data_IF_581951559630
#
_entry.id   IF_581951559630
#
_cell.length_a   1.000
_cell.length_b   1.000
_cell.length_c   1.000
_cell.angle_alpha   90.00
_cell.angle_beta   90.00
_cell.angle_gamma   90.00
#
_symmetry.space_group_name_H-M   'P 1'
#
loop_
_entity.id
_entity.type
_entity.pdbx_description
1 polymer ?
#
# COMPACT_ATOMS: atom_id res chain seq x y z
N UNK A 1 18.86 20.32 -15.67
CA UNK A 1 18.40 21.13 -15.75
C UNK A 1 16.59 21.25 -15.95
N UNK A 2 15.98 21.33 -15.03
CA UNK A 2 14.66 22.00 -14.76
C UNK A 2 13.49 21.40 -15.56
N UNK A 3 12.35 20.63 -14.45
CA UNK A 3 10.78 20.79 -14.90
C UNK A 3 10.75 22.22 -15.93
N UNK A 4 9.50 21.63 -16.45
CA UNK A 4 8.91 23.17 -17.38
C UNK A 4 8.90 24.08 -16.59
N UNK A 5 9.01 25.05 -16.78
CA UNK A 5 8.06 26.52 -16.15
C UNK A 5 6.57 26.03 -16.49
N UNK A 6 5.89 26.49 -15.33
CA UNK A 6 4.29 26.38 -15.30
C UNK A 6 3.71 27.45 -16.11
N UNK A 7 3.23 27.51 -17.13
CA UNK A 7 1.96 28.77 -17.36
C UNK A 7 1.57 29.27 -16.15
N UNK A 8 1.07 30.85 -16.13
CA UNK A 8 0.28 31.39 -15.08
C UNK A 8 -1.14 30.80 -14.95
N UNK A 9 -1.62 30.63 -13.62
CA UNK A 9 -2.74 30.02 -13.24
C UNK A 9 -2.75 28.35 -13.50
N UNK A 10 -1.84 27.55 -14.24
CA UNK A 10 -2.06 26.14 -14.44
C UNK A 10 -2.03 25.30 -13.01
N UNK A 11 -1.65 26.22 -12.16
CA UNK A 11 -1.64 25.48 -10.55
C UNK A 11 -2.33 26.89 -10.03
N UNK A 12 -3.39 26.77 -9.59
CA UNK A 12 -3.96 27.87 -8.75
C UNK A 12 -4.19 27.89 -7.65
N UNK A 13 -4.00 26.44 -6.96
CA UNK A 13 -3.54 26.51 -5.61
C UNK A 13 -2.14 26.61 -5.19
N UNK A 14 -1.15 26.69 -5.98
CA UNK A 14 -0.17 26.73 -4.91
C UNK A 14 0.25 28.11 -4.54
N UNK A 15 0.63 27.43 -3.09
CA UNK A 15 1.10 28.54 -2.07
C UNK A 15 2.37 29.00 -1.88
N UNK A 16 3.31 30.13 -1.73
CA UNK A 16 4.40 30.72 -1.24
C UNK A 16 4.34 31.05 -0.23
N UNK A 17 4.55 30.42 0.91
CA UNK A 17 4.80 30.89 2.38
C UNK A 17 6.19 32.04 2.43
N UNK A 18 5.93 32.71 2.98
CA UNK A 18 6.83 33.64 3.49
C UNK A 18 7.56 34.03 4.67
N UNK A 19 8.75 34.04 5.48
CA UNK A 19 8.90 34.42 6.50
C UNK A 19 9.92 35.86 6.31
N UNK A 20 9.83 36.70 6.70
CA UNK A 20 10.54 38.49 6.74
C UNK A 20 10.66 38.37 5.47
N UNK A 21 9.80 38.09 4.32
CA UNK A 21 10.32 38.47 2.56
C UNK A 21 10.67 37.76 2.05
N UNK A 22 10.91 36.60 2.69
CA UNK A 22 11.88 35.35 1.77
C UNK A 22 10.93 34.47 1.87
N UNK A 23 10.85 33.79 0.84
CA UNK A 23 9.69 32.17 0.35
C UNK A 23 10.88 30.94 1.23
N UNK A 24 10.05 30.47 2.02
CA UNK A 24 10.24 29.66 3.06
C UNK A 24 10.48 28.03 2.69
N UNK A 25 8.95 27.93 2.39
CA UNK A 25 8.42 26.35 1.79
C UNK A 25 7.01 26.79 1.03
N UNK A 26 6.88 26.04 0.14
CA UNK A 26 5.19 25.77 -0.16
C UNK A 26 4.49 25.26 0.36
N UNK A 27 2.69 25.59 -0.09
CA UNK A 27 1.25 24.99 0.27
C UNK A 27 0.59 24.99 -0.59
N UNK A 28 -0.99 24.86 -0.02
CA UNK A 28 -1.62 24.41 -1.05
C UNK A 28 -2.81 24.84 -0.72
N UNK A 29 -3.45 26.05 -1.45
CA UNK A 29 -5.18 26.47 -0.92
C UNK A 29 -5.86 25.30 -0.97
N UNK A 30 -6.69 25.61 0.09
CA UNK A 30 -7.88 23.66 0.21
C UNK A 30 -9.45 24.43 0.27
N UNK A 31 -9.34 25.59 0.86
CA UNK A 31 -10.34 25.89 0.52
C UNK A 31 -10.46 27.81 0.50
N UNK A 32 -11.48 29.20 0.95
CA UNK A 32 -11.75 30.04 0.83
C UNK A 32 -10.54 30.74 1.90
N UNK A 33 -9.83 29.96 3.15
CA UNK A 33 -9.66 30.52 4.40
C UNK A 33 -8.31 30.04 5.01
N UNK A 34 -8.20 28.38 4.09
CA UNK A 34 -7.33 27.38 5.10
C UNK A 34 -6.23 26.70 3.93
N UNK A 35 -4.62 26.94 4.07
CA UNK A 35 -3.85 26.35 3.55
C UNK A 35 -3.25 25.38 4.40
N UNK A 36 -3.14 24.00 3.20
CA UNK A 36 -2.33 22.82 3.80
C UNK A 36 -0.78 22.73 3.25
N UNK A 37 -0.06 22.63 4.52
CA UNK A 37 1.29 22.34 4.41
C UNK A 37 1.60 21.55 5.03
N UNK A 38 3.25 21.06 4.83
CA UNK A 38 4.01 20.26 6.21
C UNK A 38 4.06 21.47 7.12
N UNK A 39 4.36 20.13 8.20
CA UNK A 39 4.48 21.00 9.61
C UNK A 39 6.20 21.90 9.78
N UNK A 40 7.21 21.38 9.72
CA UNK A 40 7.98 21.58 9.40
C UNK A 40 8.61 22.96 9.02
N UNK A 41 7.39 23.42 8.05
CA UNK A 41 7.52 25.19 7.67
C UNK A 41 6.67 25.89 8.14
N UNK A 42 6.27 25.51 9.07
CA UNK A 42 5.76 26.67 9.87
C UNK A 42 6.03 26.41 11.45
N UNK A 43 6.16 25.26 12.10
CA UNK A 43 6.50 25.15 13.50
C UNK A 43 7.66 25.68 14.17
N UNK A 44 8.65 26.02 13.30
CA UNK A 44 9.63 26.71 13.83
C UNK A 44 9.54 28.32 13.51
N UNK A 45 8.57 28.77 13.31
CA UNK A 45 8.08 30.19 13.09
C UNK A 45 6.99 30.37 13.94
N UNK A 46 6.96 31.89 14.80
CA UNK A 46 5.17 32.55 15.19
C UNK A 46 4.54 32.72 14.03
N UNK A 47 3.26 32.46 14.19
CA UNK A 47 2.00 32.86 13.30
C UNK A 47 2.38 34.47 12.54
N UNK A 48 2.67 35.38 13.17
CA UNK A 48 2.68 36.44 12.90
C UNK A 48 3.58 36.97 12.03
N UNK A 49 5.09 35.69 11.69
CA UNK A 49 6.07 35.84 11.08
C UNK A 49 5.74 35.20 9.30
N UNK A 50 4.95 34.55 9.87
CA UNK A 50 4.36 33.69 8.12
C UNK A 50 3.27 34.88 7.29
N UNK A 51 3.96 35.24 6.15
CA UNK A 51 3.07 35.30 5.22
C UNK A 51 3.01 34.27 4.18
N UNK A 52 1.33 34.35 3.81
CA UNK A 52 1.01 33.25 2.57
C UNK A 52 0.57 33.98 0.99
N UNK A 53 1.03 34.07 -0.01
CA UNK A 53 1.25 34.00 -1.18
C UNK A 53 0.27 33.22 -2.12
N UNK A 54 -0.50 33.66 -2.65
CA UNK A 54 -1.05 33.35 -4.08
C UNK A 54 -1.35 33.94 -5.41
N UNK A 55 -1.53 32.92 -6.16
CA UNK A 55 -1.66 33.68 -7.58
C UNK A 55 -0.16 34.32 -8.84
N UNK A 56 0.97 33.92 -7.46
CA UNK A 56 2.39 33.95 -7.99
C UNK A 56 2.54 33.21 -9.10
N UNK A 57 3.74 33.14 -9.97
CA UNK A 57 4.29 32.79 -11.17
C UNK A 57 5.76 33.12 -10.95
N UNK A 58 6.54 34.44 -10.41
CA UNK A 58 7.95 34.22 -10.26
C UNK A 58 7.81 34.94 -8.55
N UNK A 59 9.15 33.99 -7.52
CA UNK A 59 9.11 34.68 -6.74
C UNK A 59 10.11 36.46 -6.52
N UNK A 60 10.93 36.95 -7.92
CA UNK A 60 11.57 38.05 -7.95
C UNK A 60 11.00 39.10 -8.88
N UNK A 61 9.56 38.47 -9.47
CA UNK A 61 9.65 39.90 -10.31
C UNK A 61 7.81 39.99 -10.39
N UNK A 62 7.55 41.29 -10.38
CA UNK A 62 5.86 41.50 -10.81
C UNK A 62 5.20 40.77 -11.11
N UNK A 63 4.16 40.28 -9.92
CA UNK A 63 3.29 39.49 -9.93
C UNK A 63 1.50 39.98 -9.73
N UNK A 64 0.90 40.37 -10.98
CA UNK A 64 -0.48 41.18 -11.27
C UNK A 64 -1.31 39.68 -10.99
N UNK A 65 -1.43 38.88 -10.81
CA UNK A 65 -2.59 38.07 -9.65
C UNK A 65 -2.15 37.63 -8.01
N UNK A 66 -1.19 38.18 -7.79
CA UNK A 66 -0.99 37.98 -6.28
C UNK A 66 -1.25 38.53 -5.56
N UNK A 67 -1.97 37.77 -4.49
CA UNK A 67 -2.74 38.12 -3.48
C UNK A 67 -2.04 37.52 -2.08
N UNK A 68 -1.44 38.54 -1.18
CA UNK A 68 -1.16 38.16 0.00
C UNK A 68 -1.93 38.17 1.14
N UNK A 69 -1.72 37.10 2.25
CA UNK A 69 -2.31 37.20 3.59
C UNK A 69 -1.73 37.05 4.54
N UNK A 70 -2.06 37.56 5.78
CA UNK A 70 -0.95 36.75 7.27
C UNK A 70 -2.51 35.85 7.79
N UNK A 71 -1.15 35.06 8.50
CA UNK A 71 -1.69 33.99 9.17
C UNK A 71 -2.16 34.77 10.53
N UNK A 72 -3.29 34.01 10.91
CA UNK A 72 -4.06 34.02 12.04
C UNK A 72 -4.35 32.48 13.18
N UNK A 73 -3.93 31.71 12.73
CA UNK A 73 -3.93 30.53 13.19
C UNK A 73 -2.72 29.08 12.64
N UNK A 74 -1.98 28.82 13.69
CA UNK A 74 -1.21 27.61 12.70
C UNK A 74 -2.14 26.39 13.77
N UNK A 75 -2.38 25.17 13.30
CA UNK A 75 -2.62 24.13 13.70
C UNK A 75 -1.64 22.96 13.47
N UNK A 76 -0.99 22.60 13.90
CA UNK A 76 -0.05 21.15 13.56
C UNK A 76 -0.35 20.26 14.14
N UNK A 77 -0.01 19.00 13.42
CA UNK A 77 -0.58 17.59 13.89
C UNK A 77 0.11 17.06 15.47
N UNK A 78 -0.32 16.72 16.37
CA UNK A 78 0.05 16.66 17.54
C UNK A 78 1.19 15.81 18.01
N UNK A 79 1.63 14.25 17.02
CA UNK A 79 2.28 13.63 16.96
C UNK A 79 3.92 13.51 15.44
N UNK A 80 4.17 14.87 15.21
CA UNK A 80 4.87 14.93 14.18
C UNK A 80 6.37 14.15 14.95
N UNK A 81 6.56 13.54 13.65
CA UNK A 81 8.29 12.64 13.39
C UNK A 81 8.68 12.80 12.27
N UNK A 82 9.48 12.05 11.84
CA UNK A 82 10.00 12.07 10.43
C UNK A 82 8.18 11.34 9.23
N UNK A 83 7.32 11.35 9.95
CA UNK A 83 6.27 10.64 9.49
C UNK A 83 5.33 11.49 10.24
N UNK A 84 3.79 12.18 9.85
CA UNK A 84 2.68 12.90 10.43
C UNK A 84 3.38 14.58 10.25
N UNK A 85 4.20 14.76 9.44
CA UNK A 85 4.09 16.41 8.69
C UNK A 85 3.43 16.96 8.02
N UNK A 86 2.69 17.47 9.11
CA UNK A 86 1.10 17.91 8.37
C UNK A 86 0.97 19.58 9.10
N UNK A 87 0.44 20.48 8.67
CA UNK A 87 -0.11 21.86 9.33
C UNK A 87 -1.44 22.08 8.19
N UNK A 88 -2.56 23.01 9.39
CA UNK A 88 -2.90 23.88 8.77
C UNK A 88 -2.97 25.04 9.01
N UNK A 89 -3.16 26.35 8.21
CA UNK A 89 -3.07 27.81 8.10
C UNK A 89 -3.98 28.19 7.71
N UNK A 90 -4.16 28.94 8.98
CA UNK A 90 -5.99 29.79 8.20
C UNK A 90 -5.37 30.71 8.43
N UNK A 91 -6.01 31.69 7.11
CA UNK A 91 -5.57 32.90 6.99
C UNK A 91 -6.70 34.46 7.62
N UNK A 92 -5.97 35.05 7.72
CA UNK A 92 -6.71 36.44 8.34
C UNK A 92 -7.89 36.80 7.57
N UNK A 93 -8.08 36.64 6.42
CA UNK A 93 -9.72 36.87 5.68
C UNK A 93 -9.72 36.02 4.42
N UNK A 94 -10.56 35.74 3.66
CA UNK A 94 -11.11 35.07 2.51
C UNK A 94 -10.11 35.43 1.48
N UNK A 95 -9.73 34.42 0.55
CA UNK A 95 -9.32 34.42 -0.64
C UNK A 95 -10.61 34.55 -1.84
N UNK A 96 -10.39 35.88 -2.77
CA UNK A 96 -11.42 35.51 -3.96
C UNK A 96 -11.28 34.41 -4.85
N UNK A 97 -12.20 33.87 -5.46
CA UNK A 97 -11.51 33.04 -6.40
C UNK A 97 -11.61 33.60 -7.33
N UNK A 98 -9.80 33.15 -8.32
CA UNK A 98 -9.99 33.86 -9.69
C UNK A 98 -9.46 32.62 -10.51
N UNK A 99 -9.03 33.11 -11.76
CA UNK A 99 -8.64 31.87 -12.74
C UNK A 99 -6.92 31.47 -12.38
N UNK A 100 -6.43 32.48 -11.53
CA UNK A 100 -5.07 32.14 -10.61
C UNK A 100 -5.21 31.47 -9.40
N UNK A 101 -6.11 31.57 -8.81
CA UNK A 101 -6.66 31.59 -7.29
C UNK A 101 -7.88 30.54 -7.17
N UNK A 102 -7.41 29.42 -7.26
CA UNK A 102 -8.46 27.92 -6.96
C UNK A 102 -8.03 27.00 -5.59
N UNK A 103 -8.98 26.68 -4.79
CA UNK A 103 -8.62 25.77 -3.96
C UNK A 103 -8.33 24.33 -4.40
N UNK A 104 -7.46 23.59 -3.90
CA UNK A 104 -7.61 22.23 -4.82
C UNK A 104 -8.05 21.14 -4.34
N UNK A 105 -8.82 19.59 -4.97
CA UNK A 105 -9.31 19.11 -3.77
C UNK A 105 -8.46 18.05 -3.06
N UNK A 106 -8.68 17.44 -2.03
CA UNK A 106 -8.18 17.23 -1.51
C UNK A 106 -8.35 15.02 -1.36
N UNK A 107 -7.29 14.10 -1.20
CA UNK A 107 -7.94 12.66 -1.32
C UNK A 107 -8.91 12.76 -0.35
N UNK A 108 -10.04 11.45 -0.44
CA UNK A 108 -10.51 10.92 0.68
C UNK A 108 -9.97 9.80 1.51
N UNK A 109 -10.34 9.57 2.51
CA UNK A 109 -10.07 8.05 3.36
C UNK A 109 -10.54 7.25 2.50
N UNK A 110 -9.74 6.00 2.37
CA UNK A 110 -9.75 5.19 1.66
C UNK A 110 -9.37 5.32 -0.29
N UNK A 111 -8.76 6.47 -0.38
CA UNK A 111 -8.52 6.71 -1.79
C UNK A 111 -6.84 5.73 -1.63
N UNK A 112 -6.77 5.37 -3.44
CA UNK A 112 -5.79 3.94 -3.74
C UNK A 112 -4.42 4.73 -4.37
N UNK A 113 -3.15 4.65 -4.05
CA UNK A 113 -1.94 5.26 -5.17
C UNK A 113 -1.33 4.35 -5.21
N UNK A 114 -1.61 3.24 -6.38
CA UNK A 114 -0.55 2.49 -6.45
C UNK A 114 0.56 2.83 -7.52
N UNK A 115 1.99 2.31 -7.66
CA UNK A 115 2.91 2.16 -8.15
C UNK A 115 2.55 2.83 -9.75
N UNK A 116 3.27 3.44 -9.94
CA UNK A 116 3.14 4.29 -11.76
C UNK A 116 1.76 4.88 -11.56
N UNK A 117 1.01 4.95 -10.71
CA UNK A 117 -0.18 6.38 -10.81
C UNK A 117 0.87 7.77 -10.92
N UNK A 118 0.55 8.47 -12.00
CA UNK A 118 0.81 9.58 -12.57
C UNK A 118 0.69 10.82 -11.75
N UNK A 119 1.58 11.61 -11.47
CA UNK A 119 1.31 12.86 -10.38
C UNK A 119 1.74 14.21 -11.08
N UNK A 120 1.61 15.19 -10.03
CA UNK A 120 2.24 16.45 -11.00
C UNK A 120 2.93 17.26 -9.26
N UNK A 121 3.65 18.28 -9.31
CA UNK A 121 4.69 18.57 -8.47
C UNK A 121 5.23 19.89 -8.90
N UNK A 122 4.90 20.89 -8.26
CA UNK A 122 5.59 22.45 -8.21
C UNK A 122 5.82 23.01 -7.15
N UNK A 123 6.57 24.16 -7.83
CA UNK A 123 7.59 24.62 -7.04
C UNK A 123 8.44 25.64 -7.61
N UNK A 124 9.31 26.50 -6.56
CA UNK A 124 9.82 27.43 -6.78
C UNK A 124 11.46 27.58 -6.68
N UNK A 125 11.93 26.42 -5.92
CA UNK A 125 13.26 26.04 -5.57
C UNK A 125 13.42 27.00 -4.60
N UNK A 126 13.41 26.47 -2.97
CA UNK A 126 14.22 26.67 -1.92
C UNK A 126 15.14 25.71 -1.86
N UNK A 127 16.96 26.01 -1.90
CA UNK A 127 17.58 25.21 -1.74
C UNK A 127 17.96 25.37 -0.33
N UNK A 128 16.77 24.66 0.50
CA UNK A 128 17.26 24.41 2.09
C UNK A 128 17.94 23.50 2.61
N UNK A 129 19.46 23.59 2.25
CA UNK A 129 20.48 22.46 2.73
C UNK A 129 21.76 24.11 2.57
N UNK A 130 21.78 24.36 3.90
CA UNK A 130 22.86 25.68 4.57
C UNK A 130 24.35 24.81 4.13
N UNK A 131 25.13 25.59 3.20
CA UNK A 131 26.36 25.27 2.97
C UNK A 131 27.32 25.13 1.44
N UNK A 132 25.52 25.22 0.29
CA UNK A 132 26.11 25.30 -1.34
C UNK A 132 25.66 26.46 -1.82
N UNK A 133 26.04 27.64 -1.80
CA UNK A 133 25.19 28.53 -2.63
C UNK A 133 24.84 28.16 -4.07
N UNK A 134 24.08 27.53 -4.21
CA UNK A 134 23.80 27.19 -5.97
C UNK A 134 22.90 28.57 -5.95
N UNK A 135 23.41 29.46 -6.66
CA UNK A 135 22.32 30.65 -7.41
C UNK A 135 20.73 29.96 -7.49
N UNK A 136 19.95 30.56 -7.31
CA UNK A 136 18.37 30.51 -7.48
C UNK A 136 18.28 30.89 -9.41
N UNK A 137 18.10 29.91 -10.17
CA UNK A 137 17.65 30.43 -11.31
C UNK A 137 16.81 31.58 -11.11
N UNK A 138 17.13 32.62 -11.84
CA UNK A 138 16.81 33.75 -11.86
C UNK A 138 16.08 33.03 -13.34
N UNK A 139 14.57 33.72 -13.61
CA UNK A 139 13.62 34.53 -12.64
C UNK A 139 13.13 33.87 -11.18
N UNK A 140 13.29 32.79 -10.85
CA UNK A 140 12.68 31.75 -10.24
C UNK A 140 11.20 31.95 -10.40
N UNK A 141 10.77 31.31 -11.98
CA UNK A 141 9.87 31.04 -11.83
C UNK A 141 9.28 29.99 -11.83
N UNK A 142 7.64 29.29 -11.09
CA UNK A 142 7.10 28.33 -10.58
C UNK A 142 7.36 27.43 -11.99
N UNK A 143 7.99 26.20 -11.17
CA UNK A 143 8.07 25.11 -12.28
C UNK A 143 7.23 24.07 -11.95
N UNK A 144 6.83 22.82 -12.99
CA UNK A 144 5.78 21.82 -12.83
C UNK A 144 6.73 20.46 -13.26
N UNK A 145 6.68 19.32 -12.45
CA UNK A 145 7.27 18.37 -13.16
C UNK A 145 6.00 17.01 -13.05
N UNK A 146 5.78 16.25 -13.86
CA UNK A 146 5.57 14.78 -14.12
C UNK A 146 6.10 13.81 -13.40
N UNK A 147 5.82 12.98 -11.99
CA UNK A 147 6.50 11.88 -11.57
C UNK A 147 5.82 10.88 -11.33
N UNK A 148 5.92 9.76 -11.14
CA UNK A 148 5.31 8.46 -10.79
C UNK A 148 5.39 8.27 -9.63
N UNK A 149 4.10 7.67 -8.69
CA UNK A 149 3.92 7.71 -7.39
C UNK A 149 4.87 6.17 -7.56
N UNK A 150 5.49 5.85 -5.81
CA UNK A 150 5.94 4.76 -5.80
C UNK A 150 4.95 4.08 -4.69
N UNK A 151 4.63 2.95 -4.83
CA UNK A 151 4.10 1.86 -3.72
C UNK A 151 5.28 2.19 -2.32
N UNK A 152 4.40 1.76 -0.81
CA UNK A 152 5.19 1.90 0.29
C UNK A 152 6.22 0.81 0.18
N UNK A 153 6.10 -0.07 -0.09
CA UNK A 153 7.10 -1.29 -0.30
C UNK A 153 8.23 -0.89 -0.84
N UNK A 154 8.36 -0.63 -2.39
CA UNK A 154 9.73 -0.38 -2.78
C UNK A 154 9.37 1.19 -2.66
N UNK A 155 9.43 2.32 -1.81
CA UNK A 155 9.86 2.94 -1.26
C UNK A 155 10.17 3.05 -0.26
N UNK A 156 9.97 1.92 0.70
CA UNK A 156 10.61 1.38 2.14
C UNK A 156 12.26 0.75 1.52
N UNK A 157 12.28 0.21 0.33
CA UNK A 157 13.29 -0.24 -0.15
C UNK A 157 14.43 0.74 -0.26
N UNK A 158 13.61 1.84 -1.22
CA UNK A 158 14.65 2.53 -1.44
C UNK A 158 15.21 3.57 -0.63
N UNK A 159 14.41 4.22 0.51
CA UNK A 159 14.33 4.22 1.58
C UNK A 159 14.96 3.83 2.61
N UNK A 160 15.12 2.63 2.93
CA UNK A 160 15.74 1.41 3.97
C UNK A 160 17.22 1.86 3.75
N UNK A 161 18.52 2.56 2.90
CA UNK A 161 19.52 2.82 2.40
C UNK A 161 19.63 4.03 3.54
N UNK A 162 19.00 4.58 3.83
CA UNK A 162 18.83 5.87 4.98
C UNK A 162 18.62 5.47 6.08
N UNK A 163 18.14 4.17 6.78
CA UNK A 163 17.55 4.13 7.89
C UNK A 163 16.00 4.56 7.97
N UNK A 164 15.44 4.75 7.14
CA UNK A 164 14.21 5.68 6.99
C UNK A 164 12.70 4.33 6.96
N UNK A 165 12.02 4.22 7.91
CA UNK A 165 10.97 3.23 7.97
C UNK A 165 9.60 3.67 7.59
N UNK A 166 9.51 3.26 6.26
CA UNK A 166 7.79 3.85 5.49
C UNK A 166 6.77 3.61 6.24
N UNK A 167 5.92 4.50 7.09
CA UNK A 167 5.00 4.44 7.58
C UNK A 167 3.42 4.60 6.23
N UNK A 168 2.13 3.90 6.85
CA UNK A 168 1.31 4.55 5.93
C UNK A 168 0.80 5.50 5.54
N UNK A 169 0.94 6.70 6.55
CA UNK A 169 0.57 7.83 6.50
C UNK A 169 1.65 8.61 5.53
N UNK A 170 2.93 7.80 4.88
CA UNK A 170 3.63 8.50 4.10
C UNK A 170 3.40 7.81 2.63
N UNK A 171 3.63 8.91 1.87
CA UNK A 171 3.77 8.03 0.42
C UNK A 171 4.99 8.68 0.01
N UNK A 172 5.28 8.34 -1.74
CA UNK A 172 6.47 8.27 -2.16
C UNK A 172 6.50 8.66 -3.62
N UNK A 173 7.42 9.20 -4.26
CA UNK A 173 7.39 9.26 -6.01
C UNK A 173 8.80 9.14 -5.94
N UNK A 174 9.01 8.48 -7.37
CA UNK A 174 10.17 8.63 -7.94
C UNK A 174 10.29 9.41 -9.60
N UNK A 175 11.37 10.49 -9.43
CA UNK A 175 11.34 11.05 -11.03
C UNK A 175 12.39 10.42 -11.95
N UNK A 176 11.75 10.06 -13.13
CA UNK A 176 12.98 9.75 -14.57
C UNK A 176 13.49 11.02 -14.77
N UNK A 177 13.53 12.19 -14.20
CA UNK A 177 14.11 12.99 -14.65
C UNK A 177 14.81 13.68 -13.47
N UNK A 178 15.64 14.15 -13.84
CA UNK A 178 17.35 14.54 -12.79
C UNK A 178 16.96 15.83 -12.04
N UNK A 179 15.83 16.47 -12.65
CA UNK A 179 15.39 17.90 -12.76
C UNK A 179 14.28 18.10 -11.79
N UNK A 180 13.62 17.23 -11.48
CA UNK A 180 11.96 17.42 -10.58
C UNK A 180 12.46 17.30 -8.74
N UNK A 181 14.16 17.83 -8.49
CA UNK A 181 14.09 17.22 -6.93
C UNK A 181 15.17 18.99 -6.42
N UNK A 182 14.50 19.54 -7.32
CA UNK A 182 14.18 21.18 -6.76
C UNK A 182 12.49 21.21 -6.40
N UNK A 183 12.35 20.79 -5.45
CA UNK A 183 10.56 21.61 -5.37
C UNK A 183 10.77 21.40 -3.73
N UNK A 184 9.71 22.30 -3.95
CA UNK A 184 9.51 22.99 -2.66
C UNK A 184 9.20 21.85 -1.17
N UNK A 185 9.52 22.16 -0.12
CA UNK A 185 8.87 21.25 1.12
C UNK A 185 7.63 22.18 1.61
N UNK A 186 6.83 21.27 1.97
CA UNK A 186 5.22 21.84 1.96
C UNK A 186 3.98 21.62 0.96
N UNK A 187 5.12 22.04 -0.68
CA UNK A 187 4.45 21.85 -2.16
C UNK A 187 3.21 20.47 -1.98
N UNK A 188 2.13 20.15 -2.63
CA UNK A 188 1.63 20.14 -3.24
C UNK A 188 1.89 18.73 -3.83
N UNK A 189 1.91 17.26 -3.79
CA UNK A 189 1.83 16.29 -5.06
C UNK A 189 0.26 15.97 -5.92
N UNK A 190 -0.06 16.07 -6.85
CA UNK A 190 -1.58 16.10 -7.25
C UNK A 190 -1.75 15.59 -8.34
N UNK A 191 -3.05 14.72 -8.09
CA UNK A 191 -3.16 13.53 -9.09
C UNK A 191 -4.32 14.18 -10.07
N UNK A 192 -4.63 13.63 -11.43
CA UNK A 192 -5.89 14.12 -12.15
C UNK A 192 -6.66 13.03 -12.22
N UNK A 193 -7.93 12.77 -11.92
CA UNK A 193 -9.06 12.00 -12.55
C UNK A 193 -10.54 12.17 -12.35
N UNK A 194 -11.21 11.63 -13.91
CA UNK A 194 -11.76 12.84 -14.22
C UNK A 194 -12.61 14.56 -14.37
N UNK A 195 -11.17 14.75 -14.87
CA UNK A 195 -11.07 16.32 -15.60
C UNK A 195 -10.85 17.15 -13.37
N UNK A 196 -11.00 16.73 -12.49
CA UNK A 196 -10.27 16.75 -11.40
C UNK A 196 -9.27 16.55 -11.00
N UNK A 197 -8.61 17.84 -10.33
CA UNK A 197 -7.29 17.92 -9.57
C UNK A 197 -7.54 17.54 -7.88
N UNK A 198 -6.99 16.74 -7.58
CA UNK A 198 -6.73 16.02 -6.44
C UNK A 198 -5.40 15.96 -5.73
N UNK A 199 -5.34 16.19 -4.53
CA UNK A 199 -3.61 16.35 -3.67
C UNK A 199 -3.97 15.07 -2.59
N UNK A 200 -3.10 14.38 -3.04
CA UNK A 200 -2.35 13.02 -2.40
C UNK A 200 -1.38 13.10 -1.29
N UNK A 201 -0.30 14.33 -1.50
CA UNK A 201 0.78 14.19 -0.87
C UNK A 201 1.29 15.79 -0.29
N UNK A 202 1.59 15.90 0.33
CA UNK A 202 2.49 16.89 0.80
C UNK A 202 3.53 16.67 0.70
N UNK A 203 4.55 17.85 0.39
CA UNK A 203 6.23 16.89 0.15
C UNK A 203 6.74 16.79 1.71
N UNK A 204 7.55 16.81 2.48
CA UNK A 204 8.53 16.50 3.55
C UNK A 204 9.92 16.26 3.45
N UNK A 205 9.94 15.57 2.62
CA UNK A 205 11.12 15.46 1.82
C UNK A 205 12.01 15.28 0.72
N UNK A 206 12.91 15.34 -0.08
CA UNK A 206 13.61 14.83 -0.86
C UNK A 206 15.03 14.80 -0.97
N UNK A 207 15.53 13.77 -1.90
CA UNK A 207 17.12 13.86 -1.56
C UNK A 207 17.62 15.28 -2.48
N UNK A 208 19.17 15.25 -2.42
CA UNK A 208 19.95 16.50 -2.93
C UNK A 208 20.07 15.49 -4.47
N UNK A 209 19.32 15.43 -5.29
CA UNK A 209 18.47 15.28 -6.60
C UNK A 209 20.00 13.68 -7.07
N UNK A 210 20.28 12.52 -6.01
CA UNK A 210 21.11 11.89 -6.48
C UNK A 210 20.20 10.38 -6.83
N UNK A 211 18.77 10.31 -5.95
CA UNK A 211 18.07 9.28 -5.89
C UNK A 211 16.66 9.59 -6.46
N UNK A 212 16.26 10.69 -6.74
CA UNK A 212 15.28 11.90 -7.41
C UNK A 212 14.29 10.92 -6.44
N UNK A 213 14.13 10.44 -5.27
CA UNK A 213 13.03 10.14 -4.44
C UNK A 213 12.53 10.97 -3.55
N UNK A 214 11.51 11.63 -3.42
CA UNK A 214 10.55 12.22 -2.73
C UNK A 214 9.71 11.62 -1.92
N UNK A 215 9.81 12.07 -0.79
CA UNK A 215 8.68 11.48 0.87
C UNK A 215 7.67 12.69 0.89
N UNK A 216 6.58 12.20 0.81
CA UNK A 216 5.61 12.95 1.24
C UNK A 216 4.52 12.36 2.44
N UNK A 217 3.74 13.33 3.40
CA UNK A 217 2.81 13.24 3.67
C UNK A 217 1.40 12.82 3.35
N UNK A 218 0.86 11.67 3.31
CA UNK A 218 -0.22 10.65 2.58
C UNK A 218 -1.60 11.63 2.91
N UNK A 219 -1.94 12.38 2.25
CA UNK A 219 -2.93 13.41 3.08
C UNK A 219 -4.89 12.73 3.01
N UNK A 220 -4.82 11.55 2.23
CA UNK A 220 -5.95 10.48 2.44
C UNK A 220 -6.26 10.52 4.15
N UNK A 221 -5.33 9.90 4.55
CA UNK A 221 -5.37 9.35 6.12
C UNK A 221 -4.82 10.81 7.02
N UNK A 222 -5.30 11.61 6.78
CA UNK A 222 -5.25 13.18 7.52
C UNK A 222 -7.28 13.71 7.15
N UNK A 223 -8.09 13.15 6.10
CA UNK A 223 -9.27 13.79 6.16
C UNK A 223 -9.98 13.77 7.66
N UNK A 224 -9.76 12.82 8.79
CA UNK A 224 -11.38 12.97 10.05
C UNK A 224 -9.74 14.17 10.63
N UNK A 225 -9.19 13.99 10.65
CA UNK A 225 -8.09 15.32 11.51
C UNK A 225 -8.19 16.71 10.93
N UNK A 226 -8.34 17.17 9.78
CA UNK A 226 -8.65 18.05 8.98
C UNK A 226 -10.29 18.62 9.14
N UNK A 227 -10.60 17.61 8.69
CA UNK A 227 -12.38 17.66 9.07
C UNK A 227 -12.78 18.26 10.40
N UNK A 228 -11.99 18.16 11.71
CA UNK A 228 -12.33 18.15 13.05
C UNK A 228 -11.72 19.50 13.25
N UNK A 229 -10.84 20.05 12.04
CA UNK A 229 -9.85 21.65 12.44
C UNK A 229 -10.80 22.45 12.16
N UNK A 230 -11.40 21.74 10.75
CA UNK A 230 -11.94 22.72 10.12
C UNK A 230 -13.74 22.50 10.01
N UNK A 231 -14.43 22.91 10.54
CA UNK A 231 -15.92 22.72 11.37
C UNK A 231 -16.59 23.97 10.25
N UNK A 232 -16.28 24.64 9.37
CA UNK A 232 -17.09 25.72 8.73
C UNK A 232 -16.43 25.80 7.38
N UNK A 233 -16.90 25.67 6.05
CA UNK A 233 -16.40 26.16 4.47
C UNK A 233 -15.17 24.45 4.37
N UNK A 234 -16.03 23.30 5.07
CA UNK A 234 -15.12 22.46 4.79
C UNK A 234 -14.23 22.34 3.05
N UNK A 235 -12.82 21.32 3.62
CA UNK A 235 -11.97 21.66 2.00
C UNK A 235 -12.89 20.15 1.17
N UNK A 236 -12.81 20.12 -0.34
CA UNK A 236 -13.43 19.23 -1.18
C UNK A 236 -12.98 18.01 -0.56
N UNK A 237 -13.21 17.03 -0.43
CA UNK A 237 -12.91 15.66 -0.53
C UNK A 237 -13.36 14.86 -1.50
N UNK A 238 -12.36 13.96 -2.21
CA UNK A 238 -12.63 13.66 -3.60
C UNK A 238 -12.39 11.73 -3.41
N UNK A 239 -12.69 10.59 -3.84
CA UNK A 239 -11.86 10.02 -3.83
C UNK A 239 -11.34 9.57 -4.84
N UNK A 240 -9.47 9.13 -4.72
CA UNK A 240 -9.09 8.73 -5.84
C UNK A 240 -8.77 7.30 -6.00
N UNK A 241 -9.16 6.35 -7.04
CA UNK A 241 -9.06 5.26 -6.95
C UNK A 241 -8.10 5.12 -8.60
N UNK A 242 -7.47 4.44 -7.29
CA UNK A 242 -6.08 3.94 -8.96
C UNK A 242 -6.87 2.52 -9.31
N UNK A 243 -6.26 2.48 -10.61
CA UNK A 243 -7.15 1.71 -11.56
C UNK A 243 -6.04 0.08 -11.79
N UNK A 244 -6.05 -1.13 -12.35
CA UNK A 244 -5.62 -1.79 -12.71
C UNK A 244 -5.26 -2.70 -11.41
N UNK A 245 -3.89 -3.35 -10.95
CA UNK A 245 -3.00 -3.80 -9.84
C UNK A 245 -2.16 -3.05 -9.32
N UNK A 246 -2.14 -3.49 -7.70
CA UNK A 246 -0.96 -2.67 -7.75
C UNK A 246 0.23 -3.04 -7.40
N UNK A 247 0.97 -2.63 -8.13
CA UNK A 247 2.37 -3.39 -8.30
C UNK A 247 3.35 -3.25 -7.63
N UNK A 248 2.86 -2.70 -6.55
CA UNK A 248 3.68 -1.94 -5.13
C UNK A 248 3.44 -3.52 -3.88
N UNK A 249 3.08 -3.95 -4.13
CA UNK A 249 2.28 -5.47 -3.62
C UNK A 249 3.18 -6.27 -3.43
N UNK A 250 3.91 -6.53 -4.98
CA UNK A 250 5.02 -7.42 -4.85
C UNK A 250 6.04 -7.47 -5.03
N UNK A 251 6.46 -6.08 -4.30
CA UNK A 251 7.63 -5.84 -4.28
C UNK A 251 8.61 -6.05 -3.27
N UNK A 252 9.68 -6.22 -3.18
CA UNK A 252 10.68 -7.15 -2.41
C UNK A 252 12.20 -6.37 -2.25
N UNK A 253 12.47 -5.72 -0.89
CA UNK A 253 13.66 -4.90 -1.13
C UNK A 253 14.78 -5.51 -1.39
N UNK A 254 15.59 -6.06 -2.53
CA UNK A 254 17.10 -6.52 -2.56
C UNK A 254 17.54 -6.69 -1.29
N UNK A 255 18.26 -7.66 -0.52
CA UNK A 255 19.33 -8.00 0.64
C UNK A 255 20.75 -7.21 0.12
N UNK A 256 20.94 -6.43 0.55
CA UNK A 256 22.06 -5.60 0.42
C UNK A 256 23.32 -6.79 0.26
N UNK A 257 24.35 -6.45 -0.80
CA UNK A 257 25.12 -7.20 -0.86
C UNK A 257 26.50 -7.16 0.10
N UNK A 258 27.13 -8.74 0.41
CA UNK A 258 28.20 -8.64 0.94
C UNK A 258 28.84 -8.34 0.26
N UNK A 259 30.26 -7.10 0.88
CA UNK A 259 31.55 -6.93 -0.01
C UNK A 259 32.18 -7.85 -0.59
N UNK A 260 32.14 -8.32 -1.59
CA UNK A 260 33.22 -9.14 -2.24
C UNK A 260 33.79 -8.35 -3.91
N UNK A 261 34.96 -8.61 -4.31
CA UNK A 261 35.48 -8.45 -5.49
C UNK A 261 35.26 -8.20 -6.94
N UNK A 262 35.25 -7.16 -7.95
CA UNK A 262 35.36 -7.06 -9.21
C UNK A 262 34.99 -8.48 -10.11
N UNK A 263 34.10 -8.78 -10.93
CA UNK A 263 34.56 -9.47 -11.78
C UNK A 263 33.34 -8.69 -13.36
N UNK A 264 34.19 -8.95 -14.23
CA UNK A 264 33.92 -8.17 -15.57
C UNK A 264 32.39 -8.65 -16.23
N UNK A 265 31.66 -8.33 -17.06
CA UNK A 265 30.10 -8.13 -17.40
C UNK A 265 30.07 -9.09 -18.34
N UNK A 266 29.37 -10.42 -18.10
CA UNK A 266 28.59 -11.24 -18.98
C UNK A 266 26.76 -10.43 -19.98
N UNK A 267 26.62 -10.16 -20.97
CA UNK A 267 25.91 -9.60 -21.43
C UNK A 267 24.70 -10.86 -21.08
N UNK A 268 23.19 -10.14 -20.60
CA UNK A 268 22.12 -10.50 -20.35
C UNK A 268 20.86 -10.62 -21.42
N UNK A 269 20.25 -11.42 -21.56
CA UNK A 269 19.20 -11.65 -22.34
C UNK A 269 18.17 -11.35 -21.47
N UNK A 270 16.93 -10.38 -21.91
CA UNK A 270 15.81 -10.26 -21.51
C UNK A 270 14.91 -11.33 -21.55
N UNK A 271 14.60 -11.91 -20.82
CA UNK A 271 13.11 -13.00 -20.82
C UNK A 271 12.31 -12.15 -19.77
N UNK A 272 10.87 -11.99 -20.70
CA UNK A 272 9.96 -11.62 -20.27
C UNK A 272 9.12 -12.49 -19.26
N UNK A 273 9.34 -12.21 -18.11
CA UNK A 273 8.36 -13.24 -16.79
C UNK A 273 6.73 -12.12 -16.59
N UNK A 274 6.12 -13.76 -16.76
CA UNK A 274 4.40 -13.16 -16.76
C UNK A 274 4.24 -12.92 -15.42
N UNK A 275 3.34 -12.29 -15.21
CA UNK A 275 3.06 -11.80 -13.63
C UNK A 275 2.39 -12.85 -13.41
N UNK A 276 2.52 -13.17 -11.46
CA UNK A 276 2.25 -13.95 -10.55
C UNK A 276 0.51 -13.58 -10.53
N UNK A 277 -0.79 -14.19 -10.94
CA UNK A 277 -1.95 -13.93 -9.90
C UNK A 277 -2.38 -14.91 -9.08
N UNK A 278 -3.30 -14.51 -8.00
CA UNK A 278 -2.87 -15.05 -7.21
C UNK A 278 -4.67 -15.79 -7.22
N UNK A 279 -5.63 -16.04 -6.70
CA UNK A 279 -6.90 -16.39 -6.79
C UNK A 279 -7.47 -17.55 -7.96
N UNK A 280 -6.28 -17.68 -9.08
CA UNK A 280 -6.88 -18.15 -10.36
C UNK A 280 -6.83 -19.50 -9.97
N UNK A 281 -8.20 -19.98 -10.76
CA UNK A 281 -8.59 -21.66 -9.88
C UNK A 281 -8.76 -21.85 -11.51
N UNK A 282 -8.56 -21.91 -12.64
CA UNK A 282 -9.15 -22.09 -14.18
C UNK A 282 -9.59 -23.55 -14.01
N UNK A 283 -9.73 -24.39 -13.34
CA UNK A 283 -9.31 -25.58 -13.49
C UNK A 283 -11.24 -26.02 -12.65
N UNK A 284 -11.72 -24.88 -11.65
CA UNK A 284 -12.34 -24.92 -10.56
C UNK A 284 -13.35 -24.77 -11.70
N UNK A 285 -14.40 -25.69 -11.69
CA UNK A 285 -16.50 -25.10 -12.01
C UNK A 285 -17.93 -25.37 -11.61
N UNK A 286 -17.27 -25.17 -10.22
CA UNK A 286 -18.05 -25.35 -9.05
C UNK A 286 -18.87 -24.12 -9.06
N UNK A 287 -20.33 -24.44 -9.69
CA UNK A 287 -21.40 -23.41 -9.96
C UNK A 287 -22.54 -23.66 -8.60
N UNK A 288 -22.67 -23.26 -7.20
CA UNK A 288 -23.24 -24.39 -6.43
C UNK A 288 -23.86 -25.61 -6.90
N UNK A 289 -23.24 -26.56 -5.67
CA UNK A 289 -23.83 -27.82 -5.03
C UNK A 289 -23.40 -28.66 -4.24
N UNK A 290 -24.05 -29.54 -3.35
CA UNK A 290 -23.37 -30.21 -2.00
C UNK A 290 -22.27 -30.56 -2.06
N UNK A 291 -21.31 -30.71 -0.62
CA UNK A 291 -20.45 -31.45 -0.70
C UNK A 291 -20.00 -32.66 -1.00
N UNK A 292 -18.81 -32.57 -1.83
CA UNK A 292 -18.25 -33.66 -2.68
C UNK A 292 -16.75 -33.79 -2.84
N UNK A 293 -16.55 -34.85 -3.62
CA UNK A 293 -14.64 -35.16 -3.96
C UNK A 293 -14.37 -33.81 -4.60
N UNK A 294 -13.16 -33.38 -4.42
CA UNK A 294 -12.91 -32.07 -5.00
C UNK A 294 -12.20 -33.01 -6.54
N UNK A 295 -11.96 -32.15 -7.97
CA UNK A 295 -11.25 -32.67 -8.74
C UNK A 295 -9.82 -31.90 -8.96
N UNK A 296 -8.96 -32.84 -9.70
CA UNK A 296 -7.64 -31.85 -9.36
C UNK A 296 -7.52 -30.80 -10.21
N UNK A 297 -6.46 -29.57 -9.32
CA UNK A 297 -6.96 -28.23 -9.72
C UNK A 297 -7.87 -27.60 -9.31
N UNK A 298 -8.90 -28.03 -8.64
CA UNK A 298 -9.69 -27.48 -8.04
C UNK A 298 -9.66 -26.18 -7.23
N UNK A 299 -8.73 -27.00 -6.38
CA UNK A 299 -8.40 -26.25 -5.32
C UNK A 299 -6.62 -25.76 -5.45
N UNK A 300 -6.03 -24.99 -6.46
CA UNK A 300 -4.62 -25.25 -6.72
C UNK A 300 -3.62 -24.82 -5.60
N UNK A 301 -4.58 -24.04 -4.42
CA UNK A 301 -3.45 -23.65 -3.64
C UNK A 301 -3.57 -24.25 -2.72
N UNK A 302 -4.26 -25.39 -2.71
CA UNK A 302 -4.21 -26.88 -1.25
C UNK A 302 -2.95 -26.99 -1.18
N UNK A 303 -2.73 -26.88 0.09
CA UNK A 303 -1.04 -27.51 0.52
C UNK A 303 -1.04 -28.36 1.52
N UNK A 304 -0.75 -30.01 1.55
CA UNK A 304 -0.46 -31.04 2.38
C UNK A 304 0.85 -30.62 2.86
N UNK A 305 0.73 -30.61 4.60
CA UNK A 305 1.11 -30.70 5.44
C UNK A 305 2.32 -31.73 5.58
N UNK A 306 3.42 -31.78 5.62
CA UNK A 306 3.83 -33.37 6.29
C UNK A 306 4.92 -33.23 7.66
N UNK A 307 4.79 -33.91 8.86
CA UNK A 307 5.42 -33.87 9.40
C UNK A 307 6.30 -35.44 9.89
N UNK A 308 7.73 -35.99 9.34
CA UNK A 308 8.39 -36.75 8.88
C UNK A 308 7.52 -37.94 7.93
N UNK A 309 7.22 -37.06 7.07
CA UNK A 309 6.69 -37.83 5.67
C UNK A 309 5.14 -37.97 5.93
N UNK A 310 4.70 -37.75 6.73
CA UNK A 310 3.49 -38.05 7.21
C UNK A 310 2.43 -36.92 7.12
N UNK A 311 1.05 -36.81 6.34
CA UNK A 311 0.36 -35.83 6.63
C UNK A 311 -0.42 -36.11 7.89
N UNK A 312 -0.19 -34.30 8.11
CA UNK A 312 -0.85 -33.79 9.77
C UNK A 312 -1.53 -32.67 9.56
N UNK A 313 -1.87 -32.09 8.74
CA UNK A 313 -2.20 -30.31 8.48
C UNK A 313 -2.94 -30.26 7.09
N UNK A 314 -4.03 -29.64 7.36
CA UNK A 314 -3.78 -28.82 5.71
C UNK A 314 -3.13 -27.26 5.64
N UNK A 315 -2.32 -27.07 4.64
CA UNK A 315 -1.95 -25.46 4.43
C UNK A 315 -2.83 -24.52 3.15
N UNK A 316 -2.69 -23.66 3.37
CA UNK A 316 -2.91 -23.06 1.86
C UNK A 316 -1.51 -22.25 1.24
N UNK A 317 -1.27 -22.17 0.37
CA UNK A 317 -0.66 -21.05 -0.79
C UNK A 317 -1.23 -20.10 -0.98
N UNK A 318 -0.07 -19.31 -0.06
CA UNK A 318 -0.97 -17.73 0.02
C UNK A 318 0.24 -16.80 -0.85
N UNK A 319 1.53 -17.08 -0.99
CA UNK A 319 2.22 -16.58 -2.05
C UNK A 319 2.98 -17.47 -2.68
N UNK A 320 4.03 -17.39 -3.30
CA UNK A 320 4.83 -18.41 -4.23
C UNK A 320 5.91 -18.93 -3.45
N UNK A 321 6.23 -18.80 -2.33
CA UNK A 321 6.82 -19.55 -1.45
C UNK A 321 6.35 -19.14 0.19
N UNK A 322 4.99 -19.06 0.29
CA UNK A 322 4.43 -18.96 1.82
C UNK A 322 3.19 -19.83 1.52
N UNK A 323 3.12 -20.53 2.68
CA UNK A 323 2.01 -21.46 3.07
C UNK A 323 1.55 -20.77 4.37
N UNK A 324 0.28 -20.76 4.58
CA UNK A 324 -0.85 -20.48 5.74
C UNK A 324 -1.21 -21.86 6.25
N UNK A 325 -1.21 -22.02 7.56
CA UNK A 325 -1.78 -22.47 8.47
C UNK A 325 -2.33 -22.78 9.79
N UNK A 326 -2.72 -23.36 10.44
CA UNK A 326 -2.78 -23.72 12.13
C UNK A 326 -1.72 -23.38 13.10
N UNK A 327 -1.48 -22.53 14.01
CA UNK A 327 -0.64 -22.47 14.53
C UNK A 327 -0.75 -24.21 15.66
N UNK A 328 -1.79 -24.97 15.88
CA UNK A 328 -1.86 -26.09 16.32
C UNK A 328 -0.95 -27.16 15.89
N UNK A 329 -0.87 -27.08 14.38
CA UNK A 329 -0.30 -28.49 13.64
C UNK A 329 0.99 -28.03 13.81
N UNK A 330 1.84 -27.16 14.63
CA UNK A 330 2.85 -27.27 14.97
C UNK A 330 3.53 -27.31 16.68
N UNK A 331 2.27 -27.65 16.98
CA UNK A 331 2.83 -27.94 18.64
C UNK A 331 3.20 -29.05 18.88
N UNK A 332 3.52 -30.17 17.80
CA UNK A 332 4.59 -31.53 18.31
C UNK A 332 6.35 -30.75 17.72
N UNK A 333 6.07 -30.00 16.85
CA UNK A 333 7.63 -29.38 16.26
C UNK A 333 7.55 -28.18 15.60
N UNK A 334 7.88 -27.44 15.89
CA UNK A 334 8.21 -25.92 15.08
C UNK A 334 9.76 -26.16 14.72
N UNK A 335 10.44 -27.37 14.55
CA UNK A 335 11.73 -27.11 13.47
C UNK A 335 11.05 -27.63 11.75
N UNK A 336 11.74 -26.28 11.30
CA UNK A 336 11.51 -26.26 9.86
C UNK A 336 11.89 -27.72 8.95
N UNK A 337 12.95 -28.21 9.49
CA UNK A 337 13.40 -29.27 8.73
C UNK A 337 12.99 -30.60 8.91
N UNK A 338 11.58 -30.76 9.82
CA UNK A 338 10.92 -32.16 10.41
C UNK A 338 9.53 -32.01 8.72
N UNK A 339 9.73 -30.62 8.79
CA UNK A 339 8.09 -30.44 8.04
C UNK A 339 8.28 -30.02 6.09
N UNK A 340 7.35 -31.07 5.50
CA UNK A 340 7.70 -30.72 4.43
C UNK A 340 5.88 -30.28 3.35
N UNK A 341 6.19 -29.25 2.97
CA UNK A 341 5.20 -28.94 1.77
C UNK A 341 4.87 -29.48 0.18
N UNK A 342 3.79 -30.81 0.28
CA UNK A 342 3.08 -30.96 -1.32
C UNK A 342 2.00 -30.05 -1.28
N UNK A 343 2.59 -29.75 -2.40
CA UNK A 343 1.19 -28.36 -3.29
C UNK A 343 0.91 -29.72 -4.64
N UNK A 344 -0.40 -29.26 -5.33
CA UNK A 344 -1.37 -29.96 -6.13
C UNK A 344 -1.29 -31.30 -5.92
N UNK A 345 -1.67 -31.59 -4.68
CA UNK A 345 -2.10 -33.09 -4.52
C UNK A 345 -3.38 -33.48 -4.60
N UNK A 346 -3.81 -34.46 -5.06
CA UNK A 346 -5.36 -35.08 -5.00
C UNK A 346 -5.72 -36.08 -3.92
N UNK A 347 -4.97 -36.97 -4.37
CA UNK A 347 -4.82 -38.10 -2.78
C UNK A 347 -3.77 -38.12 -2.17
N UNK A 348 -3.91 -38.78 -0.68
CA UNK A 348 -2.65 -39.13 0.14
C UNK A 348 -2.05 -40.30 -0.06
N UNK A 349 -2.86 -41.34 -0.96
CA UNK A 349 -2.84 -42.56 -1.10
C UNK A 349 -1.65 -42.56 -1.85
N UNK A 350 -1.21 -41.93 -3.24
CA UNK A 350 -0.83 -41.81 -4.47
C UNK A 350 -0.27 -40.18 -4.79
N UNK A 351 1.12 -40.44 -5.33
CA UNK A 351 1.37 -39.24 -6.57
C UNK A 351 0.79 -38.64 -7.37
N UNK A 352 0.97 -37.71 -7.93
CA UNK A 352 0.42 -37.58 -9.00
C UNK A 352 1.66 -36.59 -10.10
N UNK A 353 1.35 -36.14 -11.33
CA UNK A 353 2.13 -35.63 -11.88
C UNK A 353 2.93 -34.30 -11.92
N UNK A 354 1.69 -33.72 -11.07
CA UNK A 354 1.72 -32.50 -11.27
C UNK A 354 1.99 -31.94 -9.63
N UNK A 355 2.33 -32.48 -8.55
CA UNK A 355 2.68 -32.66 -7.49
C UNK A 355 4.33 -31.36 -7.31
N UNK A 356 3.96 -30.57 -6.28
CA UNK A 356 5.19 -30.00 -5.67
C UNK A 356 5.84 -30.05 -4.61
N UNK A 357 6.82 -31.17 -4.05
CA UNK A 357 7.01 -31.17 -2.93
C UNK A 357 8.38 -30.62 -2.58
N UNK A 358 8.71 -29.49 -1.32
CA UNK A 358 9.30 -28.81 -1.01
C UNK A 358 9.54 -28.33 0.36
N UNK A 359 10.62 -28.74 0.70
CA UNK A 359 11.27 -28.52 2.31
C UNK A 359 10.75 -26.83 2.85
N UNK A 360 10.63 -27.44 3.91
CA UNK A 360 9.96 -26.04 4.75
C UNK A 360 11.66 -25.12 5.02
N UNK A 361 11.94 -23.86 4.92
CA UNK A 361 13.19 -22.99 5.79
C UNK A 361 12.45 -22.49 7.04
N UNK A 362 11.78 -22.06 7.50
CA UNK A 362 11.45 -21.28 8.65
C UNK A 362 9.41 -21.50 8.42
N UNK A 363 9.08 -21.34 9.97
CA UNK A 363 7.77 -21.46 10.66
C UNK A 363 7.83 -20.60 11.30
N UNK A 364 6.77 -19.87 11.10
CA UNK A 364 6.74 -18.30 12.22
C UNK A 364 4.80 -18.60 12.64
N UNK A 365 5.01 -18.44 13.72
CA UNK A 365 3.50 -19.05 14.20
C UNK A 365 2.95 -17.27 15.25
N UNK A 366 2.22 -17.15 15.29
CA UNK A 366 1.48 -15.76 16.03
C UNK A 366 1.85 -16.03 17.09
N UNK A 367 2.20 -14.64 18.21
CA UNK A 367 2.39 -14.63 19.24
C UNK A 367 1.54 -14.27 20.21
N UNK A 368 0.11 -14.08 19.62
CA UNK A 368 -1.00 -13.74 20.20
C UNK A 368 -1.94 -15.13 20.58
N UNK A 369 -2.20 -15.19 21.87
CA UNK A 369 -2.94 -16.50 22.23
C UNK A 369 -4.41 -16.43 21.80
N UNK A 370 -4.78 -15.52 21.43
CA UNK A 370 -6.25 -15.02 19.92
C UNK A 370 -6.07 -15.12 18.64
N UNK A 371 -5.15 -15.45 18.06
CA UNK A 371 -5.03 -15.84 16.75
C UNK A 371 -4.29 -16.96 16.57
N UNK A 372 -4.33 -17.79 16.37
CA UNK A 372 -4.49 -19.48 16.04
C UNK A 372 -3.56 -19.37 14.62
N UNK A 373 -2.64 -19.07 14.18
CA UNK A 373 -2.43 -19.05 12.90
C UNK A 373 -0.61 -19.15 12.48
N UNK A 374 -0.03 -19.99 11.37
CA UNK A 374 1.54 -20.30 11.27
C UNK A 374 1.94 -20.15 9.76
N UNK A 375 2.40 -19.43 9.68
CA UNK A 375 3.30 -18.82 8.13
C UNK A 375 4.13 -19.99 7.73
N UNK A 376 4.55 -20.67 7.09
CA UNK A 376 5.50 -21.61 6.84
C UNK A 376 6.62 -20.78 5.06
N UNK A 377 7.85 -20.97 5.53
CA UNK A 377 8.28 -20.79 4.22
C UNK A 377 8.85 -21.75 3.75
N UNK A 378 9.09 -21.34 2.04
CA UNK A 378 9.36 -23.01 1.07
C UNK A 378 10.57 -22.73 0.70
N UNK A 379 11.20 -23.76 0.98
CA UNK A 379 12.80 -23.75 0.12
C UNK A 379 13.14 -22.93 -0.94
N UNK A 380 11.95 -23.45 -2.24
CA UNK A 380 12.27 -22.72 -3.23
C UNK A 380 10.39 -22.10 -3.95
N UNK A 381 10.73 -22.01 -5.14
CA UNK A 381 9.39 -21.06 -5.63
C UNK A 381 8.79 -22.55 -6.76
N UNK A 382 7.53 -23.12 -5.70
CA UNK A 382 6.63 -24.28 -6.77
C UNK A 382 6.86 -23.55 -8.48
N UNK A 383 6.96 -24.45 -9.31
CA UNK A 383 6.43 -23.79 -10.90
C UNK A 383 4.88 -24.06 -10.77
N UNK A 384 4.23 -22.78 -11.15
CA UNK A 384 2.82 -22.17 -11.17
C UNK A 384 2.71 -23.36 -12.54
N UNK A 385 1.12 -23.67 -11.87
CA UNK A 385 0.46 -24.38 -12.92
C UNK A 385 -0.99 -24.26 -12.83
N UNK A 386 -1.78 -24.83 -13.55
CA UNK A 386 -3.41 -24.55 -13.41
C UNK A 386 -3.65 -25.78 -11.92
N UNK A 387 -2.71 -26.69 -11.37
CA UNK A 387 -3.14 -27.32 -10.17
C UNK A 387 -2.18 -26.82 -8.95
N UNK A 388 -0.85 -25.45 -9.04
CA UNK A 388 -0.36 -24.88 -8.05
C UNK A 388 -0.56 -23.47 -8.39
N UNK A 389 -1.82 -22.76 -7.93
CA UNK A 389 -1.81 -21.26 -7.59
C UNK A 389 -1.48 -20.67 -6.41
N UNK A 390 -1.05 -19.46 -5.88
CA UNK A 390 -1.42 -18.83 -4.71
C UNK A 390 -2.89 -18.55 -4.60
N UNK A 391 -3.60 -17.93 -3.22
CA UNK A 391 -5.23 -17.51 -3.18
C UNK A 391 -4.58 -16.48 -2.39
N UNK A 392 -5.66 -15.69 -2.99
CA UNK A 392 -5.65 -14.75 -2.62
C UNK A 392 -6.12 -14.54 -1.25
N UNK A 393 -5.38 -13.45 -0.04
CA UNK A 393 -5.75 -13.68 1.26
C UNK A 393 -6.55 -12.10 1.80
N UNK A 394 -8.23 -12.40 2.47
CA UNK A 394 -7.89 -11.06 3.33
C UNK A 394 -7.48 -10.05 3.38
N UNK A 395 -6.98 -8.75 3.24
CA UNK A 395 -5.91 -8.08 4.52
C UNK A 395 -6.94 -7.24 5.70
N UNK A 396 -7.97 -7.92 6.25
CA UNK A 396 -8.79 -7.47 7.39
C UNK A 396 -9.51 -6.22 7.16
N UNK A 397 -9.76 -5.66 6.02
CA UNK A 397 -10.89 -4.11 5.82
C UNK A 397 -12.18 -5.16 5.42
N UNK A 398 -12.32 -6.06 5.03
CA UNK A 398 -13.63 -6.89 4.60
C UNK A 398 -14.40 -7.32 5.69
N UNK A 399 -15.60 -7.23 5.69
CA UNK A 399 -16.57 -7.74 6.68
C UNK A 399 -17.42 -9.00 6.06
N UNK A 400 -17.61 -10.19 6.18
CA UNK A 400 -18.34 -11.31 5.80
C UNK A 400 -19.60 -10.98 5.98
N UNK A 401 -20.58 -10.94 5.71
CA UNK A 401 -21.64 -10.99 6.71
C UNK A 401 -22.29 -12.11 6.56
N UNK A 402 -23.37 -12.93 7.64
CA UNK A 402 -24.11 -13.61 8.08
C UNK A 402 -24.77 -13.90 6.58
N UNK A 403 -24.74 -15.31 6.54
CA UNK A 403 -25.33 -15.95 5.51
C UNK A 403 -24.71 -16.07 3.97
N UNK A 404 -23.11 -15.74 4.21
CA UNK A 404 -22.76 -15.45 2.83
C UNK A 404 -22.18 -16.79 2.58
N UNK A 405 -22.29 -17.20 1.47
CA UNK A 405 -21.99 -19.04 1.24
C UNK A 405 -20.24 -18.82 0.74
N UNK A 406 -19.79 -19.69 1.61
CA UNK A 406 -18.19 -19.76 1.04
C UNK A 406 -18.13 -21.55 1.18
N UNK A 407 -16.65 -21.74 0.97
CA UNK A 407 -16.05 -23.20 0.47
C UNK A 407 -15.00 -23.53 1.47
N UNK A 408 -15.09 -24.84 2.22
CA UNK A 408 -13.98 -25.17 2.96
C UNK A 408 -13.14 -26.75 1.89
N UNK A 409 -12.06 -26.57 1.69
CA UNK A 409 -11.52 -28.22 1.08
C UNK A 409 -10.29 -28.79 1.97
N UNK A 410 -10.31 -29.86 2.18
CA UNK A 410 -9.35 -31.04 3.19
C UNK A 410 -9.15 -31.81 3.40
N UNK A 411 -8.24 -32.29 3.40
CA UNK A 411 -8.28 -33.96 3.66
C UNK A 411 -8.57 -34.70 4.75
N UNK A 412 -9.08 -33.91 5.87
CA UNK A 412 -8.90 -34.65 7.07
C UNK A 412 -8.12 -35.83 7.55
N UNK A 413 -8.85 -35.92 9.24
CA UNK A 413 -8.02 -36.75 9.98
C UNK A 413 -8.22 -38.50 9.13
N UNK A 414 -7.19 -38.73 8.45
CA UNK A 414 -6.99 -39.82 7.41
C UNK A 414 -7.53 -40.14 6.48
N UNK A 415 -7.29 -38.70 5.48
CA UNK A 415 -6.92 -38.46 4.08
C UNK A 415 -8.50 -38.63 3.52
N UNK A 416 -9.73 -38.23 4.08
CA UNK A 416 -11.36 -38.51 3.90
C UNK A 416 -11.73 -39.73 3.08
N UNK A 417 -12.74 -39.58 2.51
CA UNK A 417 -13.12 -40.73 1.37
C UNK A 417 -12.14 -40.80 0.78
N UNK A 418 -11.79 -42.35 0.71
CA UNK A 418 -11.15 -42.83 -0.54
C UNK A 418 -9.87 -41.62 -0.38
N UNK A 419 -9.00 -41.47 0.68
CA UNK A 419 -7.97 -40.71 0.97
C UNK A 419 -7.90 -39.39 -0.27
N UNK A 420 -9.03 -38.60 -1.00
CA UNK A 420 -9.02 -37.90 -1.89
C UNK A 420 -9.36 -36.38 -1.24
N UNK A 421 -9.11 -35.54 -1.82
CA UNK A 421 -9.67 -33.83 -1.15
C UNK A 421 -11.23 -33.48 -1.51
N UNK A 422 -11.32 -33.50 0.04
CA UNK A 422 -12.87 -32.95 0.07
C UNK A 422 -13.21 -31.71 -0.31
N UNK A 423 -14.52 -31.71 -0.44
CA UNK A 423 -15.05 -29.94 -0.81
C UNK A 423 -16.43 -29.93 -0.34
N UNK A 424 -16.46 -28.84 0.68
CA UNK A 424 -17.83 -28.57 1.35
C UNK A 424 -18.40 -26.88 1.25
N UNK A 425 -19.59 -27.02 0.97
CA UNK A 425 -20.35 -25.47 1.23
C UNK A 425 -20.95 -25.14 2.28
N UNK A 426 -20.62 -24.27 2.93
CA UNK A 426 -20.84 -23.76 4.01
C UNK A 426 -21.12 -22.89 3.83
N UNK A 427 -22.04 -21.78 4.88
CA UNK A 427 -22.27 -20.09 5.12
C UNK A 427 -22.09 -19.57 6.48
N UNK A 428 -21.84 -18.41 6.34
CA UNK A 428 -21.11 -17.63 7.32
C UNK A 428 -22.40 -17.45 8.34
N UNK A 429 -22.22 -17.80 9.76
CA UNK A 429 -22.96 -17.75 11.00
C UNK A 429 -22.41 -16.97 12.22
N UNK A 430 -23.32 -16.32 13.13
CA UNK A 430 -22.87 -15.33 13.95
C UNK A 430 -21.95 -16.76 14.92
N UNK A 431 -20.94 -16.28 15.34
CA UNK A 431 -20.40 -17.33 16.11
C UNK A 431 -20.21 -17.37 17.87
N UNK A 432 -21.80 -16.64 18.33
CA UNK A 432 -22.76 -16.40 19.57
C UNK A 432 -21.80 -16.27 20.57
N UNK A 433 -22.05 -16.90 21.82
CA UNK A 433 -20.97 -16.83 22.94
C UNK A 433 -19.89 -17.49 22.87
N UNK A 434 -19.25 -18.43 21.72
CA UNK A 434 -18.18 -18.66 21.68
C UNK A 434 -17.28 -18.09 21.43
N UNK A 435 -17.28 -16.72 20.87
CA UNK A 435 -15.99 -15.93 20.71
C UNK A 435 -16.34 -14.06 21.36
N UNK A 436 -15.53 -13.92 22.01
CA UNK A 436 -15.72 -12.74 22.59
C UNK A 436 -14.74 -11.44 21.55
N UNK A 437 -14.23 -11.51 20.36
CA UNK A 437 -13.47 -11.21 19.39
C UNK A 437 -13.72 -11.01 17.93
N UNK A 438 -13.56 -9.43 17.88
CA UNK A 438 -14.39 -9.64 15.91
C UNK A 438 -13.44 -10.14 15.42
N UNK A 439 -12.66 -10.65 15.77
CA UNK A 439 -11.10 -12.02 14.83
C UNK A 439 -11.64 -12.85 14.66
N UNK A 440 -12.53 -13.68 14.87
CA UNK A 440 -12.92 -14.89 14.77
C UNK A 440 -13.89 -15.35 13.95
N UNK A 441 -14.17 -15.89 12.47
CA UNK A 441 -15.34 -16.10 11.69
C UNK A 441 -15.85 -17.72 12.08
N UNK A 442 -17.21 -17.69 12.30
CA UNK A 442 -17.80 -19.27 12.04
C UNK A 442 -18.59 -19.36 11.03
N UNK A 443 -18.73 -20.45 10.81
CA UNK A 443 -19.85 -21.12 9.77
C UNK A 443 -21.06 -22.13 9.86
N UNK A 444 -21.47 -22.28 9.59
CA UNK A 444 -22.52 -23.95 9.78
C UNK A 444 -22.47 -24.62 10.34
N UNK A 445 -23.29 -25.42 10.74
CA UNK A 445 -23.17 -27.07 11.34
C UNK A 445 -22.62 -28.00 10.31
N UNK A 446 -21.71 -28.59 10.39
CA UNK A 446 -20.72 -28.90 9.40
C UNK A 446 -21.23 -30.83 10.02
N UNK A 447 -22.04 -31.60 9.77
CA UNK A 447 -22.45 -33.02 9.48
C UNK A 447 -21.63 -33.61 9.91
N UNK A 448 -21.57 -34.74 11.74
CA UNK A 448 -20.80 -35.29 12.39
C UNK A 448 -19.57 -35.89 11.13
N UNK A 449 -20.29 -36.60 10.12
CA UNK A 449 -19.39 -37.47 9.18
C UNK A 449 -18.62 -36.52 8.62
N UNK A 450 -18.31 -35.13 8.78
CA UNK A 450 -17.61 -33.99 7.98
C UNK A 450 -16.83 -33.07 9.11
N UNK A 451 -17.58 -33.37 10.26
CA UNK A 451 -16.87 -32.62 11.42
C UNK A 451 -15.66 -33.71 11.62
N UNK A 452 -14.94 -35.01 11.22
CA UNK A 452 -13.68 -35.49 11.56
C UNK A 452 -12.73 -35.07 10.32
N UNK A 453 -13.02 -34.16 9.15
CA UNK A 453 -11.98 -33.46 7.89
C UNK A 453 -11.38 -32.44 8.83
N UNK A 454 -12.13 -31.97 9.72
CA UNK A 454 -11.54 -30.38 9.92
C UNK A 454 -10.51 -30.16 11.00
N UNK A 455 -10.42 -30.92 11.70
CA UNK A 455 -9.71 -30.51 13.30
C UNK A 455 -8.65 -30.20 13.55
N UNK A 456 -8.20 -29.62 12.41
CA UNK A 456 -6.80 -28.70 12.18
C UNK A 456 -6.48 -27.99 11.20
N UNK A 457 -7.61 -27.78 10.29
CA UNK A 457 -7.46 -26.56 9.22
C UNK A 457 -8.21 -25.41 9.41
N UNK A 458 -7.05 -24.40 8.72
CA UNK A 458 -7.85 -22.93 8.99
C UNK A 458 -8.76 -22.85 7.59
N UNK A 459 -10.11 -22.21 7.94
CA UNK A 459 -10.94 -21.98 7.09
C UNK A 459 -10.82 -21.01 6.69
N UNK A 460 -10.85 -21.24 5.04
CA UNK A 460 -10.68 -20.19 4.14
C UNK A 460 -12.09 -19.43 3.71
N UNK A 461 -12.82 -18.17 3.71
CA UNK A 461 -13.85 -17.95 2.91
C UNK A 461 -13.62 -17.38 1.79
N UNK A 462 -14.35 -18.08 0.57
CA UNK A 462 -14.31 -17.95 -0.44
C UNK A 462 -15.26 -17.20 -1.45
N UNK A 463 -15.29 -15.87 -1.54
CA UNK A 463 -16.54 -15.22 -2.38
C UNK A 463 -16.29 -15.70 -4.17
N UNK A 464 -16.46 -16.35 -4.93
CA UNK A 464 -16.43 -16.21 -6.51
C UNK A 464 -16.70 -14.86 -6.72
N UNK A 465 -16.15 -14.03 -7.06
CA UNK A 465 -16.72 -12.75 -7.65
C UNK A 465 -16.67 -13.32 -9.20
N UNK A 466 -17.81 -13.52 -9.74
CA UNK A 466 -18.30 -13.19 -11.21
C UNK A 466 -18.27 -12.43 -11.61
N UNK A 467 -17.20 -12.90 -12.82
CA UNK A 467 -16.66 -11.89 -13.94
C UNK A 467 -18.19 -11.47 -14.64
N UNK A 468 -17.83 -10.04 -14.62
CA UNK A 468 -18.79 -9.43 -15.90
C UNK A 468 -18.10 -8.45 -16.21
#
# INVERSE_FOLDING_TARGET
>A
VGGLNAAPGSWPWQVSLQVRGAHVCSGSLINSNWVLTAAVCSSSYLTSQITVYLGLQSLSTSNVNSVSRSVTQQIVYPEIRYYNDIALLKLNSSVIFTDYIKPVCLATAGSTFFNGTQAWVTGWNANTNAVHLVCLSYPGTLMQSNISVVGNRECNCIFSSLSVNIKDTMMCSTSLQSQSCSMDIGGPLVIKQEGLWIQAGILIYHDDCENLSMLYTRVSLYQNWINQQIISNQPGFVPFISTGTDGDLSVSCPAKPPNVPTSVPTTATVTTSTAVVCGSAKLNSITGGSSSLASAGAWPWMASLHHNGIHVCGGTLVAEQFVLSSGDCFSSSTNASDWTVILGRLKQSSSNTYEAVISVTKISISSDLVNNVAVLQLSRKPTLSDYIQPICVDLGDNSFPVNTQCWASGWGSGGGAEQTLQQFNTTIVECGSASSSNKTICTGVMPLEQVCILTYEIHFIIKLLGIY
#
